data_IF_125931790356
#
_entry.id   IF_125931790356
#
_cell.length_a   1.000
_cell.length_b   1.000
_cell.length_c   1.000
_cell.angle_alpha   90.00
_cell.angle_beta   90.00
_cell.angle_gamma   90.00
#
_symmetry.space_group_name_H-M   'P 1'
#
loop_
_entity.id
_entity.type
_entity.pdbx_description
1 polymer ?
#
# COMPACT_ATOMS: atom_id res chain seq x y z
N UNK A 1 -5.19 5.46 16.22
CA UNK A 1 -4.07 6.72 15.84
C UNK A 1 -4.07 7.90 15.01
N UNK A 2 -5.10 7.78 13.80
CA UNK A 2 -5.28 8.54 12.67
C UNK A 2 -5.99 9.27 13.56
N UNK A 3 -7.23 9.15 13.76
CA UNK A 3 -8.09 9.69 14.39
C UNK A 3 -7.77 11.12 15.70
N UNK A 4 -6.83 10.07 16.45
CA UNK A 4 -6.31 10.85 17.54
C UNK A 4 -5.44 12.40 16.84
N UNK A 5 -5.48 12.07 15.45
CA UNK A 5 -4.28 13.27 14.26
C UNK A 5 -5.58 13.86 13.58
N UNK A 6 -6.41 14.02 13.98
CA UNK A 6 -7.93 14.56 13.44
C UNK A 6 -8.25 14.70 11.90
N UNK A 7 -8.01 12.70 12.00
CA UNK A 7 -8.62 12.65 10.45
C UNK A 7 -10.20 12.04 10.64
N UNK A 8 -10.93 12.01 10.09
CA UNK A 8 -12.54 11.56 9.69
C UNK A 8 -12.50 10.15 10.01
N UNK A 9 -12.92 9.37 9.86
CA UNK A 9 -13.03 7.38 10.27
C UNK A 9 -14.20 7.76 9.31
N UNK A 10 -13.63 7.24 7.92
CA UNK A 10 -14.58 6.79 6.88
C UNK A 10 -14.51 5.64 6.35
N UNK A 11 -16.27 4.74 6.47
CA UNK A 11 -16.22 3.28 6.26
C UNK A 11 -15.75 3.07 4.95
N UNK A 12 -15.55 1.84 4.65
CA UNK A 12 -15.22 1.54 3.34
C UNK A 12 -16.46 1.66 1.97
N UNK A 13 -16.04 2.03 0.94
CA UNK A 13 -17.04 2.37 -0.11
C UNK A 13 -17.23 0.74 -0.76
N UNK A 14 -18.12 0.61 -1.23
CA UNK A 14 -18.39 -0.45 -1.98
C UNK A 14 -17.30 -0.86 -3.05
N UNK A 15 -17.41 -2.10 -3.21
CA UNK A 15 -16.19 -2.83 -4.30
C UNK A 15 -15.88 -2.53 -5.46
N UNK A 16 -17.63 -2.16 -5.93
CA UNK A 16 -18.20 -2.29 -7.34
C UNK A 16 -18.72 -0.60 -7.24
N UNK A 17 -17.63 0.57 -7.62
CA UNK A 17 -17.44 2.08 -8.24
C UNK A 17 -18.53 2.39 -8.61
N UNK A 18 -19.34 2.87 -7.81
CA UNK A 18 -20.42 4.07 -8.26
C UNK A 18 -20.39 5.43 -9.22
N UNK A 19 -20.91 4.63 -10.74
CA UNK A 19 -20.52 6.10 -11.67
C UNK A 19 -19.01 6.17 -11.82
N UNK A 20 -18.34 4.90 -11.90
CA UNK A 20 -16.53 4.74 -12.76
C UNK A 20 -16.54 4.09 -13.98
N UNK A 21 -16.79 4.60 -14.66
CA UNK A 21 -16.68 3.83 -15.82
C UNK A 21 -15.12 3.29 -16.21
N UNK A 22 -14.11 3.51 -15.70
CA UNK A 22 -12.79 3.29 -15.63
C UNK A 22 -12.19 2.36 -14.68
N UNK A 23 -13.06 1.93 -13.57
CA UNK A 23 -12.50 0.97 -12.72
C UNK A 23 -13.82 0.07 -12.45
N UNK A 24 -13.27 -1.46 -12.77
CA UNK A 24 -14.51 -2.37 -12.57
C UNK A 24 -14.80 -2.79 -10.88
N UNK A 25 -13.63 -2.75 -9.87
CA UNK A 25 -13.25 -2.61 -8.88
C UNK A 25 -12.64 -1.41 -7.92
N UNK A 26 -13.36 -1.21 -6.75
CA UNK A 26 -12.10 -0.51 -5.82
C UNK A 26 -10.53 -1.14 -5.73
N UNK A 27 -9.52 -0.71 -6.15
CA UNK A 27 -8.77 -1.17 -6.00
C UNK A 27 -7.59 -0.58 -5.07
N UNK A 28 -8.30 0.51 -4.65
CA UNK A 28 -7.31 1.25 -3.34
C UNK A 28 -8.38 2.16 -2.96
N UNK A 29 -7.16 2.81 -1.28
CA UNK A 29 -7.97 3.57 -0.23
C UNK A 29 -8.62 5.02 -1.34
N UNK A 30 -7.90 5.03 -2.27
CA UNK A 30 -8.23 6.53 -2.63
C UNK A 30 -9.55 6.41 -3.72
N UNK A 31 -9.82 5.36 -4.19
CA UNK A 31 -10.92 5.59 -5.40
C UNK A 31 -12.24 6.39 -4.90
N UNK A 32 -12.42 6.02 -4.03
CA UNK A 32 -13.92 6.56 -2.97
C UNK A 32 -13.38 8.26 -3.10
N UNK A 33 -12.55 8.96 -2.67
CA UNK A 33 -11.96 10.22 -2.90
C UNK A 33 -11.59 10.54 -3.85
N UNK A 34 -11.59 10.19 -5.16
CA UNK A 34 -11.07 10.25 -6.69
C UNK A 34 -11.65 11.91 -6.77
N UNK A 35 -12.94 12.09 -6.73
CA UNK A 35 -13.76 13.48 -6.88
C UNK A 35 -13.06 14.80 -6.11
N UNK A 36 -12.71 14.07 -4.48
CA UNK A 36 -12.09 15.23 -3.49
C UNK A 36 -11.23 15.51 -3.81
N UNK A 37 -9.99 14.54 -4.66
CA UNK A 37 -8.72 15.46 -5.13
C UNK A 37 -8.80 16.29 -5.71
N UNK A 38 -9.51 15.70 -7.20
CA UNK A 38 -9.87 16.62 -8.50
C UNK A 38 -10.41 18.02 -8.31
N UNK A 39 -11.04 18.05 -6.83
CA UNK A 39 -11.76 19.38 -6.37
C UNK A 39 -13.63 19.17 -7.11
N UNK A 40 -13.80 17.96 -7.72
CA UNK A 40 -15.17 17.88 -8.27
C UNK A 40 -16.02 17.83 -6.98
N UNK A 41 -15.55 16.83 -6.19
CA UNK A 41 -16.59 16.82 -5.02
C UNK A 41 -16.02 17.57 -3.93
N UNK A 42 -16.70 17.91 -2.59
CA UNK A 42 -16.39 18.68 -1.09
C UNK A 42 -17.05 17.86 -0.25
N UNK A 43 -15.94 17.32 1.00
CA UNK A 43 -16.47 17.29 2.41
C UNK A 43 -16.19 17.99 3.40
N UNK A 44 -16.53 17.39 4.50
CA UNK A 44 -16.87 18.85 5.38
C UNK A 44 -15.76 18.14 6.33
N UNK A 45 -14.62 17.26 5.92
CA UNK A 45 -13.31 17.18 6.33
C UNK A 45 -12.22 17.12 5.29
N UNK A 46 -11.07 17.43 6.03
CA UNK A 46 -10.06 17.82 5.25
C UNK A 46 -8.96 16.64 5.32
N UNK A 47 -9.13 15.70 5.84
CA UNK A 47 -8.23 14.28 6.48
C UNK A 47 -9.35 13.03 6.88
N UNK A 48 -8.90 12.20 6.41
CA UNK A 48 -9.51 10.70 6.64
C UNK A 48 -8.43 9.78 6.74
N UNK A 49 -9.30 8.44 7.14
CA UNK A 49 -8.45 7.82 7.39
C UNK A 49 -9.61 6.12 7.10
N UNK A 50 -8.86 5.28 6.42
CA UNK A 50 -10.03 4.35 6.27
C UNK A 50 -9.37 3.05 5.94
N UNK A 51 -10.21 1.91 6.08
CA UNK A 51 -9.83 0.69 6.07
C UNK A 51 -10.69 -0.07 4.86
N UNK A 52 -10.00 0.12 3.70
CA UNK A 52 -10.96 0.02 2.21
C UNK A 52 -10.71 -1.57 1.64
N UNK A 53 -11.86 -1.98 1.60
CA UNK A 53 -12.02 -3.53 0.86
C UNK A 53 -11.68 -2.65 -0.55
N UNK A 54 -10.58 -4.15 -1.09
CA UNK A 54 -10.12 -3.39 -2.19
C UNK A 54 -10.00 -4.94 -3.27
N UNK A 55 -10.24 -5.20 -4.65
CA UNK A 55 -9.60 -6.02 -5.08
C UNK A 55 -8.98 -6.24 -6.20
N UNK A 56 -7.77 -6.88 -6.71
CA UNK A 56 -7.02 -6.19 -7.57
C UNK A 56 -6.77 -7.89 -8.29
N UNK A 57 -7.80 -7.61 -9.52
CA UNK A 57 -8.17 -8.76 -9.99
C UNK A 57 -8.48 -8.70 -11.69
N UNK A 58 -7.32 -7.54 -12.04
CA UNK A 58 -7.87 -7.27 -13.55
C UNK A 58 -7.78 -6.01 -13.59
N UNK A 59 -7.14 -5.29 -15.19
CA UNK A 59 -6.53 -4.06 -15.12
C UNK A 59 -5.16 -3.46 -14.90
N UNK A 60 -5.32 -2.58 -15.02
CA UNK A 60 -3.87 -1.78 -14.20
C UNK A 60 -2.97 -2.36 -13.14
N UNK A 61 -3.67 -2.79 -12.37
CA UNK A 61 -3.21 -3.33 -10.55
C UNK A 61 -4.18 -4.71 -11.01
N UNK A 62 -3.36 -5.76 -11.21
CA UNK A 62 -4.05 -7.27 -11.43
C UNK A 62 -3.20 -7.86 -11.06
N UNK A 63 -3.65 -8.63 -9.62
CA UNK A 63 -2.27 -9.31 -8.89
C UNK A 63 -3.16 -11.01 -9.17
N UNK A 64 -3.86 -11.43 -9.71
CA UNK A 64 -4.26 -12.97 -9.76
C UNK A 64 -3.51 -13.36 -10.33
N UNK A 65 -2.37 -13.27 -10.71
CA UNK A 65 -1.58 -14.55 -11.16
C UNK A 65 -0.54 -15.09 -10.41
N UNK A 66 -0.62 -13.56 -9.43
CA UNK A 66 0.44 -13.75 -8.33
C UNK A 66 0.01 -14.59 -7.29
N UNK A 67 -1.55 -14.82 -7.09
CA UNK A 67 -2.04 -15.20 -6.03
C UNK A 67 -2.09 -16.97 -5.90
N UNK A 68 -1.49 -17.08 -4.07
CA UNK A 68 -1.09 -18.63 -4.59
C UNK A 68 0.78 -18.62 -4.44
N UNK A 69 1.12 -18.44 -5.60
CA UNK A 69 2.95 -18.50 -5.68
C UNK A 69 3.63 -17.54 -5.20
N UNK A 70 2.95 -16.18 -4.25
CA UNK A 70 3.31 -15.13 -3.22
C UNK A 70 3.33 -15.60 -1.77
N UNK A 71 4.03 -14.82 -0.94
CA UNK A 71 3.47 -14.93 0.32
C UNK A 71 2.21 -14.02 0.79
N UNK A 72 2.24 -12.55 -0.56
CA UNK A 72 1.84 -11.64 0.34
C UNK A 72 0.65 -10.68 -1.07
N UNK A 73 0.26 -11.88 -1.86
CA UNK A 73 -0.79 -11.20 -3.21
C UNK A 73 -1.42 -11.54 -2.79
N UNK A 74 -2.93 -10.90 -2.86
CA UNK A 74 -4.56 -11.25 -2.34
C UNK A 74 -5.08 -10.97 -3.98
N UNK A 75 -5.96 -11.03 -4.15
CA UNK A 75 -7.02 -10.51 -5.05
C UNK A 75 -7.91 -9.90 -4.37
N UNK A 76 -8.60 -9.87 -3.12
CA UNK A 76 -9.02 -9.27 -2.22
C UNK A 76 -8.33 -8.74 -1.29
N UNK A 77 -8.31 -7.78 -0.75
CA UNK A 77 -7.85 -7.20 0.63
C UNK A 77 -8.17 -6.35 1.20
N UNK A 78 -7.45 -6.25 2.25
CA UNK A 78 -8.09 -4.45 2.66
C UNK A 78 -6.91 -3.60 2.51
N UNK A 79 -6.78 -2.61 2.37
CA UNK A 79 -6.01 -1.23 2.65
C UNK A 79 -6.38 0.45 3.61
N UNK A 80 -5.60 0.12 4.30
CA UNK A 80 -5.36 0.89 5.18
C UNK A 80 -4.92 2.44 4.83
N UNK A 81 -5.48 3.38 5.04
CA UNK A 81 -5.13 4.72 4.24
C UNK A 81 -5.59 5.94 5.15
N UNK A 82 -4.40 7.07 5.13
CA UNK A 82 -4.67 8.33 6.04
C UNK A 82 -4.63 9.08 4.59
N UNK A 83 -5.76 10.50 4.69
CA UNK A 83 -5.56 11.05 3.61
C UNK A 83 -5.54 12.47 3.74
N UNK A 84 -5.02 13.35 2.85
CA UNK A 84 -5.40 14.89 3.33
C UNK A 84 -5.22 15.59 1.97
N UNK A 85 -6.80 16.06 1.99
CA UNK A 85 -7.41 16.43 0.66
C UNK A 85 -6.95 18.31 1.25
N UNK A 86 -5.52 18.59 0.61
CA UNK A 86 -5.16 19.99 0.10
C UNK A 86 -4.64 20.63 1.96
N UNK A 87 -4.27 19.71 2.80
CA UNK A 87 -4.42 20.15 4.00
C UNK A 87 -2.57 20.18 4.24
N UNK A 88 -2.18 18.94 5.01
CA UNK A 88 -0.91 18.96 5.23
C UNK A 88 -0.09 17.66 3.46
N UNK A 89 1.07 18.29 3.09
CA UNK A 89 1.72 17.30 2.61
C UNK A 89 2.82 16.53 3.16
N UNK A 90 3.91 16.40 2.31
CA UNK A 90 5.15 15.65 2.20
C UNK A 90 5.49 15.62 4.11
N UNK A 91 5.78 16.40 4.49
CA UNK A 91 6.82 16.35 5.77
C UNK A 91 5.66 15.56 6.85
N UNK A 92 4.54 16.18 6.81
CA UNK A 92 3.45 15.95 7.62
C UNK A 92 3.33 14.25 7.88
N UNK A 93 2.80 14.08 6.59
CA UNK A 93 2.60 12.63 6.04
C UNK A 93 3.89 11.87 6.13
N UNK A 94 5.10 12.05 6.06
CA UNK A 94 6.32 11.31 6.49
C UNK A 94 6.28 11.32 7.73
N UNK A 95 5.97 12.15 8.49
CA UNK A 95 6.19 12.31 10.25
C UNK A 95 4.83 11.29 10.78
N UNK A 96 3.82 11.86 10.68
CA UNK A 96 2.54 10.65 10.88
C UNK A 96 3.19 9.37 10.46
N UNK A 97 3.53 9.13 9.56
CA UNK A 97 4.23 7.39 9.37
C UNK A 97 4.86 7.20 9.78
N UNK A 98 6.10 7.79 9.97
CA UNK A 98 7.31 7.39 10.73
C UNK A 98 7.30 7.06 12.28
N UNK A 99 6.20 7.97 12.49
CA UNK A 99 5.66 7.87 13.97
C UNK A 99 5.12 6.49 13.88
N UNK A 100 4.26 6.24 13.25
CA UNK A 100 2.76 5.18 13.22
C UNK A 100 3.90 3.85 13.64
N UNK A 101 4.91 3.84 12.67
CA UNK A 101 5.23 1.87 12.55
C UNK A 101 6.68 2.24 13.22
N UNK A 102 7.28 3.12 13.90
CA UNK A 102 8.57 3.02 15.50
C UNK A 102 7.81 3.06 16.31
N UNK A 103 6.94 4.06 16.85
CA UNK A 103 6.51 4.70 18.37
C UNK A 103 5.36 3.24 18.38
N UNK A 104 4.54 3.44 17.49
CA UNK A 104 2.93 2.67 18.23
C UNK A 104 3.10 1.35 17.61
N UNK A 105 3.52 0.95 16.65
CA UNK A 105 3.95 -0.48 15.85
C UNK A 105 5.20 -0.86 16.75
N UNK A 106 6.29 -0.51 16.74
CA UNK A 106 7.55 -0.88 17.84
C UNK A 106 8.41 -1.15 16.59
N UNK A 107 8.24 -0.78 15.32
CA UNK A 107 9.22 -1.57 14.18
C UNK A 107 10.56 -1.16 14.97
N UNK A 108 11.63 -2.07 14.73
CA UNK A 108 13.16 -1.82 14.67
C UNK A 108 13.55 -1.14 13.33
N UNK A 109 14.29 -0.04 13.74
CA UNK A 109 13.97 1.33 12.53
C UNK A 109 15.58 0.80 11.88
N UNK A 110 16.63 -0.45 12.40
CA UNK A 110 17.58 -0.80 11.66
C UNK A 110 17.00 -1.74 10.17
N UNK A 111 15.86 -1.97 10.68
CA UNK A 111 14.90 -3.15 9.74
C UNK A 111 14.33 -2.45 8.44
N UNK A 112 14.41 -0.95 8.64
CA UNK A 112 13.30 -0.42 7.90
C UNK A 112 14.35 0.53 6.79
N UNK A 113 13.41 0.74 5.57
CA UNK A 113 14.36 0.90 4.80
C UNK A 113 12.98 2.25 3.83
N UNK A 114 13.35 3.66 2.81
CA UNK A 114 12.56 3.94 2.27
C UNK A 114 12.98 4.04 0.72
N UNK A 115 11.73 4.40 -0.27
CA UNK A 115 12.12 4.76 -1.39
C UNK A 115 11.81 6.04 -1.43
N UNK A 116 12.35 6.80 -2.99
CA UNK A 116 11.60 8.09 -3.18
C UNK A 116 11.63 8.31 -5.02
N UNK A 117 10.99 9.15 -5.56
CA UNK A 117 10.89 9.20 -6.97
C UNK A 117 12.20 9.84 -6.99
N UNK A 118 12.76 9.77 -8.11
CA UNK A 118 14.25 10.09 -8.38
C UNK A 118 14.48 11.63 -8.41
N UNK A 119 13.63 11.96 -8.53
CA UNK A 119 13.82 13.90 -8.50
C UNK A 119 13.06 14.24 -7.59
N UNK A 120 12.36 13.82 -6.33
CA UNK A 120 11.61 14.41 -5.31
C UNK A 120 12.72 14.42 -4.35
N UNK A 121 13.40 15.15 -4.42
CA UNK A 121 14.45 15.96 -3.27
C UNK A 121 14.02 15.96 -1.75
N UNK A 122 12.94 17.01 -2.27
CA UNK A 122 11.78 17.26 -0.91
C UNK A 122 11.88 16.13 0.16
N UNK A 123 10.97 15.00 -0.61
CA UNK A 123 10.83 13.84 0.48
C UNK A 123 11.97 13.00 0.89
N UNK A 124 13.05 12.88 0.08
CA UNK A 124 14.12 12.54 0.26
C UNK A 124 14.84 13.18 1.91
N UNK A 125 15.03 14.51 1.20
CA UNK A 125 15.33 15.79 2.76
C UNK A 125 14.30 15.48 4.20
N UNK A 126 13.05 15.29 4.13
CA UNK A 126 12.31 14.95 4.70
C UNK A 126 12.10 13.82 5.57
N UNK A 127 12.83 13.04 4.79
CA UNK A 127 13.27 11.03 5.31
C UNK A 127 14.69 11.43 5.97
N UNK A 128 15.45 12.12 6.11
CA UNK A 128 16.63 12.39 6.50
C UNK A 128 15.96 13.33 8.34
N UNK A 129 15.76 13.91 8.10
CA UNK A 129 15.47 15.06 8.89
C UNK A 129 14.04 14.65 9.90
N UNK A 130 13.08 13.87 9.51
CA UNK A 130 12.14 13.44 10.56
C UNK A 130 12.90 12.12 10.82
N UNK A 131 12.97 10.92 10.00
CA UNK A 131 13.62 9.81 10.35
C UNK A 131 14.81 9.65 10.66
N UNK A 132 15.55 10.32 10.60
CA UNK A 132 17.28 10.27 10.99
C UNK A 132 17.92 9.30 9.70
N UNK A 133 17.05 8.91 8.75
CA UNK A 133 17.92 7.64 7.67
C UNK A 133 19.08 8.29 7.23
N UNK A 134 19.96 7.35 7.50
CA UNK A 134 21.10 7.29 6.45
C UNK A 134 20.74 7.23 5.05
N UNK A 135 21.69 7.96 4.25
CA UNK A 135 21.26 8.21 2.64
C UNK A 135 21.25 6.55 1.87
N UNK A 136 22.20 6.13 2.76
CA UNK A 136 21.93 4.11 2.03
C UNK A 136 20.32 3.87 2.38
N UNK A 137 19.94 4.22 3.02
CA UNK A 137 18.75 3.71 3.34
C UNK A 137 16.97 4.75 2.78
N UNK A 138 17.47 5.83 1.54
CA UNK A 138 16.65 6.37 1.11
C UNK A 138 17.05 5.91 -0.31
N UNK A 139 15.98 5.38 -0.98
CA UNK A 139 16.56 4.70 -2.49
C UNK A 139 15.96 5.45 -3.34
N UNK A 140 16.45 6.12 -4.39
CA UNK A 140 15.94 6.74 -5.64
C UNK A 140 15.16 5.87 -6.26
N UNK A 141 14.51 5.88 -7.24
CA UNK A 141 13.76 4.94 -8.06
C UNK A 141 13.44 6.06 -9.36
N UNK A 142 13.98 5.61 -10.43
CA UNK A 142 13.64 6.43 -11.52
C UNK A 142 12.22 5.75 -12.80
N UNK A 143 11.70 4.68 -12.25
CA UNK A 143 11.00 4.03 -13.17
C UNK A 143 9.16 4.57 -12.04
N UNK A 144 8.57 4.21 -13.18
CA UNK A 144 7.21 3.89 -12.75
C UNK A 144 6.45 3.47 -11.00
N UNK A 145 7.66 2.68 -10.39
CA UNK A 145 7.27 2.14 -9.93
C UNK A 145 7.35 3.28 -8.81
N UNK A 146 7.86 4.51 -8.23
CA UNK A 146 7.76 4.95 -7.41
C UNK A 146 6.69 6.68 -8.09
N UNK A 147 5.96 6.33 -9.17
CA UNK A 147 5.23 7.12 -9.13
C UNK A 147 3.81 6.96 -9.63
N UNK A 148 2.65 7.04 -8.58
CA UNK A 148 1.25 5.95 -8.81
C UNK A 148 0.34 6.59 -9.76
N UNK A 149 -0.30 5.93 -10.16
CA UNK A 149 -1.68 6.77 -11.04
C UNK A 149 -2.88 5.42 -10.52
N UNK A 150 -3.55 6.33 -11.06
CA UNK A 150 -4.81 5.81 -10.32
C UNK A 150 -5.32 4.63 -11.87
N UNK A 151 -4.87 5.09 -12.81
CA UNK A 151 -5.12 4.28 -14.23
C UNK A 151 -4.72 4.97 -15.39
N UNK A 152 -5.38 5.10 -16.36
CA UNK A 152 -5.25 5.96 -17.65
C UNK A 152 -5.05 7.37 -17.47
N UNK A 153 -6.42 7.66 -16.52
CA UNK A 153 -6.22 9.31 -16.27
C UNK A 153 -6.74 9.12 -14.61
N UNK A 154 -6.79 9.92 -14.23
CA UNK A 154 -6.84 10.55 -12.75
C UNK A 154 -6.25 10.94 -12.04
N UNK A 155 -6.00 11.34 -10.56
CA UNK A 155 -5.11 11.99 -9.73
C UNK A 155 -3.97 11.08 -9.92
N UNK A 156 -2.45 11.26 -9.63
CA UNK A 156 -1.26 11.00 -9.73
C UNK A 156 -0.32 11.60 -9.25
N UNK A 157 1.03 11.22 -8.97
CA UNK A 157 1.58 11.63 -8.56
C UNK A 157 3.14 10.95 -8.05
N UNK A 158 3.75 11.45 -7.26
CA UNK A 158 5.20 10.76 -7.09
C UNK A 158 4.72 10.16 -5.74
N UNK A 159 5.75 9.03 -5.66
CA UNK A 159 5.26 8.36 -4.26
C UNK A 159 6.90 7.68 -3.38
N UNK A 160 6.71 7.55 -2.09
CA UNK A 160 7.61 6.80 -1.33
C UNK A 160 6.76 5.60 -0.33
N UNK A 161 7.56 4.68 -0.24
CA UNK A 161 7.18 3.42 -0.11
C UNK A 161 7.96 3.01 1.19
N UNK A 162 7.24 2.70 2.15
CA UNK A 162 8.43 2.24 3.04
C UNK A 162 9.05 0.70 3.43
N UNK A 163 9.84 0.41 3.29
CA UNK A 163 10.20 -1.44 3.12
C UNK A 163 10.22 -1.57 4.26
N UNK A 164 10.42 -3.54 4.46
CA UNK A 164 10.66 -3.84 6.19
C UNK A 164 11.81 -5.01 5.57
N UNK A 165 12.94 -5.13 6.22
CA UNK A 165 14.12 -5.85 5.82
C UNK A 165 13.38 -7.12 6.65
N UNK A 166 13.06 -8.01 6.54
CA UNK A 166 12.23 -9.62 7.16
C UNK A 166 13.83 -10.51 7.56
N UNK A 167 15.04 -10.05 6.81
CA UNK A 167 16.14 -10.98 7.29
C UNK A 167 16.72 -11.88 6.30
N UNK A 168 18.28 -11.95 6.29
CA UNK A 168 19.16 -12.83 5.40
C UNK A 168 18.18 -14.13 5.39
N UNK A 169 17.55 -15.01 6.39
CA UNK A 169 17.42 -16.02 5.96
C UNK A 169 16.66 -16.13 4.65
N UNK A 170 16.01 -14.77 4.16
CA UNK A 170 15.13 -14.64 2.90
C UNK A 170 15.73 -14.38 1.67
N UNK A 171 15.05 -14.99 0.24
CA UNK A 171 16.02 -14.40 -0.33
C UNK A 171 15.56 -12.65 -0.73
N UNK A 172 16.27 -12.38 -1.30
CA UNK A 172 15.83 -10.47 -2.21
C UNK A 172 17.01 -9.46 -1.41
N UNK A 173 16.33 -8.56 -2.44
CA UNK A 173 17.69 -7.21 -3.00
C UNK A 173 16.88 -6.40 -2.21
N UNK A 174 17.32 -5.25 -2.10
CA UNK A 174 16.84 -3.60 -1.89
C UNK A 174 16.49 -3.49 -3.07
N UNK A 175 14.84 -2.36 -3.29
CA UNK A 175 14.33 -1.68 -4.40
C UNK A 175 15.41 -1.18 -5.20
N UNK A 176 15.04 -1.43 -5.94
CA UNK A 176 15.67 -0.83 -7.31
C UNK A 176 17.19 -1.58 -7.69
N UNK A 177 16.94 -2.64 -6.92
CA UNK A 177 18.25 -3.92 -7.50
C UNK A 177 17.87 -5.07 -8.18
N UNK A 178 18.70 -6.14 -9.15
CA UNK A 178 18.54 -6.94 -9.87
C UNK A 178 17.55 -7.97 -8.89
N UNK A 179 17.81 -7.98 -7.21
CA UNK A 179 16.73 -9.37 -6.53
C UNK A 179 15.88 -8.81 -6.15
N UNK A 180 15.35 -7.20 -6.53
CA UNK A 180 14.07 -7.00 -5.80
C UNK A 180 12.68 -7.46 -5.59
N UNK A 181 12.56 -8.71 -6.11
CA UNK A 181 11.42 -8.87 -5.73
C UNK A 181 11.55 -10.77 -4.90
N UNK A 182 12.47 -10.80 -4.31
CA UNK A 182 12.33 -11.85 -3.21
C UNK A 182 11.49 -11.16 -1.99
N UNK A 183 11.21 -12.33 -1.14
CA UNK A 183 10.79 -11.90 0.17
C UNK A 183 11.25 -11.52 1.44
N UNK A 184 12.82 -10.79 1.20
CA UNK A 184 13.40 -10.63 1.84
C UNK A 184 12.65 -8.82 2.58
N UNK A 185 12.81 -8.07 1.64
CA UNK A 185 12.60 -6.73 1.39
C UNK A 185 11.30 -6.13 0.96
N UNK A 186 10.54 -6.06 1.87
CA UNK A 186 8.92 -6.21 1.61
C UNK A 186 8.56 -4.58 1.80
N UNK A 187 7.91 -4.48 0.51
CA UNK A 187 6.98 -2.77 1.19
C UNK A 187 5.56 -3.07 1.71
N UNK A 188 5.91 -2.33 3.17
CA UNK A 188 4.54 -1.93 4.13
C UNK A 188 3.40 -1.18 3.91
N UNK A 189 4.50 0.04 2.67
CA UNK A 189 3.58 1.48 3.24
C UNK A 189 3.85 1.73 2.06
N UNK A 190 2.78 2.44 0.64
CA UNK A 190 3.23 3.45 0.45
C UNK A 190 2.49 4.81 0.71
N UNK A 191 3.28 6.09 0.54
CA UNK A 191 2.85 7.20 0.61
C UNK A 191 2.68 8.15 -0.61
N UNK A 192 1.61 8.26 -1.41
CA UNK A 192 1.62 8.99 -2.72
C UNK A 192 1.43 10.63 -2.03
N UNK A 193 2.00 11.30 -3.24
CA UNK A 193 1.79 12.83 -3.49
C UNK A 193 1.34 13.14 -4.08
N UNK A 194 0.12 13.02 -4.27
CA UNK A 194 -0.85 13.63 -5.29
C UNK A 194 -0.52 14.86 -5.57
N UNK A 195 0.07 15.00 -6.75
CA UNK A 195 0.62 16.60 -7.41
C UNK A 195 -0.18 17.01 -8.95
N UNK A 196 -0.46 15.72 -9.22
CA UNK A 196 -1.49 15.75 -10.59
C UNK A 196 -2.35 15.30 -10.90
N UNK A 197 -3.26 15.73 -12.18
CA UNK A 197 -3.98 14.90 -12.64
C UNK A 197 -4.08 14.64 -14.43
N UNK A 198 -3.84 13.46 -14.41
CA UNK A 198 -3.65 12.92 -15.35
C UNK A 198 -5.11 13.08 -16.38
N UNK A 199 -5.65 13.89 -17.30
CA UNK A 199 -6.42 14.18 -18.21
C UNK A 199 -6.77 13.25 -19.14
N UNK A 200 -5.48 13.29 -19.72
CA UNK A 200 -5.56 11.92 -21.00
C UNK A 200 -4.12 11.20 -21.35
N UNK A 201 -3.79 10.33 -21.81
CA UNK A 201 -2.86 9.96 -22.43
C UNK A 201 -1.66 11.17 -22.21
N UNK A 202 -1.83 12.16 -23.15
CA UNK A 202 -0.74 13.14 -23.28
C UNK A 202 -1.00 14.51 -22.70
N UNK A 203 -1.92 14.46 -22.03
CA UNK A 203 -2.24 15.81 -20.96
C UNK A 203 -2.24 15.80 -19.32
N UNK A 204 -1.23 16.14 -18.79
CA UNK A 204 -1.45 16.20 -17.11
C UNK A 204 -1.50 17.76 -17.08
N UNK A 205 -1.98 17.79 -15.53
CA UNK A 205 -1.95 19.44 -14.95
C UNK A 205 -2.29 19.12 -13.48
N UNK A 206 -2.21 20.55 -13.25
CA UNK A 206 -1.59 20.16 -11.52
C UNK A 206 -3.43 19.92 -10.66
N UNK A 207 -3.26 19.23 -9.65
CA UNK A 207 -4.32 19.19 -9.16
C UNK A 207 -4.56 20.42 -8.33
N UNK A 208 -6.25 20.86 -8.29
CA UNK A 208 -5.94 22.36 -7.02
C UNK A 208 -5.35 22.72 -6.33
N UNK A 209 -4.78 21.40 -5.36
CA UNK A 209 -3.87 21.63 -4.14
C UNK A 209 -3.63 19.94 -4.04
N UNK A 210 -2.07 20.55 -3.59
CA UNK A 210 -1.53 19.26 -3.45
C UNK A 210 -1.40 18.43 -2.15
N UNK A 211 -2.05 17.12 -2.35
CA UNK A 211 -2.57 16.03 -1.50
C UNK A 211 -2.19 14.99 -1.24
N UNK A 212 -2.53 14.11 -0.38
CA UNK A 212 -1.81 12.79 0.24
C UNK A 212 -3.10 11.81 0.16
N UNK A 213 -2.48 10.43 -0.72
CA UNK A 213 -2.95 9.67 -0.41
C UNK A 213 -2.20 8.18 0.43
N UNK A 214 -2.32 7.57 1.13
CA UNK A 214 -1.94 6.20 1.55
C UNK A 214 -2.16 4.93 1.22
N UNK A 215 -1.18 3.94 1.51
CA UNK A 215 -2.02 2.69 1.31
C UNK A 215 -0.80 1.63 1.87
N UNK A 216 -1.59 1.12 2.67
CA UNK A 216 -0.76 0.10 3.83
C UNK A 216 -2.43 -1.34 3.63
N UNK A 217 -1.02 -2.26 3.14
CA UNK A 217 -2.36 -3.67 3.29
C UNK A 217 -2.18 -4.03 4.83
N UNK A 218 -3.18 -4.50 4.82
CA UNK A 218 -4.04 -4.63 6.53
C UNK A 218 -3.43 -6.11 6.44
N UNK A 219 -3.15 -7.22 5.93
CA UNK A 219 -2.36 -8.29 5.70
C UNK A 219 -1.41 -8.63 5.87
N UNK A 220 -0.11 -7.75 4.99
CA UNK A 220 1.02 -7.52 5.05
C UNK A 220 1.47 -6.73 6.91
N UNK A 221 0.60 -5.69 7.04
CA UNK A 221 1.33 -5.07 8.70
C UNK A 221 0.78 -6.09 10.02
N UNK A 222 -0.10 -6.92 9.34
CA UNK A 222 -0.67 -7.87 10.26
C UNK A 222 0.59 -9.33 10.39
N UNK A 223 0.72 -9.60 9.42
CA UNK A 223 1.68 -10.63 9.43
C UNK A 223 2.88 -9.81 9.82
N UNK A 224 3.75 -8.90 9.71
CA UNK A 224 4.68 -8.18 10.33
C UNK A 224 4.40 -8.64 11.95
N UNK A 225 3.39 -7.46 12.10
CA UNK A 225 3.12 -7.75 13.95
C UNK A 225 2.91 -9.16 14.12
N UNK A 226 2.68 -9.80 13.98
CA UNK A 226 2.70 -11.34 14.19
C UNK A 226 4.12 -12.35 14.10
N UNK A 227 4.45 -11.67 13.76
CA UNK A 227 6.25 -12.05 13.17
C UNK A 227 6.44 -13.23 12.58
N UNK A 228 5.61 -13.07 11.02
CA UNK A 228 5.80 -13.76 9.49
C UNK A 228 6.34 -12.96 8.54
N UNK A 229 6.74 -13.68 8.03
CA UNK A 229 6.38 -12.32 6.32
C UNK A 229 4.94 -12.84 5.32
N UNK A 230 4.85 -13.90 6.08
CA UNK A 230 4.14 -14.62 4.77
C UNK A 230 2.71 -14.26 5.79
N UNK A 231 2.01 -13.78 4.43
CA UNK A 231 0.65 -13.11 4.84
C UNK A 231 -0.88 -14.59 5.37
N UNK A 232 -0.15 -15.73 4.53
CA UNK A 232 -0.63 -16.99 4.80
C UNK A 232 -0.85 -17.70 6.00
N UNK A 233 0.29 -17.28 7.27
CA UNK A 233 0.54 -17.74 8.15
C UNK A 233 -0.01 -16.97 9.28
N UNK A 234 -0.88 -15.69 8.90
CA UNK A 234 -1.64 -14.71 10.32
C UNK A 234 -2.34 -15.88 10.36
N UNK A 235 -3.22 -15.19 11.68
CA UNK A 235 -4.30 -16.06 12.33
C UNK A 235 -6.01 -16.46 11.48
N UNK A 236 -5.84 -15.28 10.64
CA UNK A 236 -7.13 -15.43 9.92
C UNK A 236 -7.04 -16.13 9.13
N UNK A 237 -5.85 -16.42 8.02
CA UNK A 237 -5.89 -17.30 7.03
C UNK A 237 -5.41 -18.67 7.15
N UNK A 238 -4.62 -18.89 8.34
CA UNK A 238 -4.36 -19.81 9.27
C UNK A 238 -5.97 -20.67 8.88
N UNK A 239 -6.64 -20.20 9.54
CA UNK A 239 -8.31 -20.68 10.30
C UNK A 239 -8.55 -21.21 8.91
N UNK A 240 -8.99 -20.46 8.08
CA UNK A 240 -9.34 -20.61 6.66
C UNK A 240 -8.88 -21.74 6.01
N UNK A 241 -7.58 -21.44 5.75
CA UNK A 241 -6.41 -23.09 5.83
C UNK A 241 -6.57 -24.14 6.28
N UNK A 242 -6.98 -24.37 7.46
CA UNK A 242 -7.09 -25.47 8.06
C UNK A 242 -8.49 -25.70 8.35
N UNK A 243 -9.38 -25.23 7.78
CA UNK A 243 -10.44 -25.24 7.57
C UNK A 243 -10.91 -26.23 6.79
N UNK A 244 -10.10 -25.93 5.41
CA UNK A 244 -10.08 -26.16 3.86
C UNK A 244 -9.57 -27.91 4.52
N UNK A 245 -8.62 -27.81 4.98
CA UNK A 245 -7.67 -29.24 5.07
C UNK A 245 -8.57 -30.40 5.87
N UNK A 246 -9.14 -29.66 6.95
CA UNK A 246 -10.27 -30.67 7.54
C UNK A 246 -11.24 -30.86 6.83
N UNK A 247 -11.97 -30.03 6.13
CA UNK A 247 -13.37 -30.80 4.85
C UNK A 247 -12.56 -31.65 4.12
N UNK A 248 -11.52 -31.43 3.39
CA UNK A 248 -10.92 -31.98 2.25
C UNK A 248 -10.01 -33.61 2.89
N UNK A 249 -10.11 -33.61 3.81
CA UNK A 249 -9.11 -34.41 4.78
C UNK A 249 -7.86 -34.40 3.85
N UNK A 250 -7.11 -33.63 3.80
CA UNK A 250 -5.91 -33.75 2.95
C UNK A 250 -4.80 -32.55 3.72
N UNK A 251 -3.66 -32.65 4.13
CA UNK A 251 -2.96 -31.62 4.60
C UNK A 251 -2.17 -30.99 3.99
N UNK A 252 -2.04 -29.46 4.02
CA UNK A 252 -1.14 -28.50 3.08
C UNK A 252 0.16 -28.87 3.40
N UNK A 253 0.59 -29.18 1.99
CA UNK A 253 1.98 -29.53 1.58
C UNK A 253 2.63 -28.79 0.47
N UNK A 254 3.97 -28.91 0.05
CA UNK A 254 4.88 -28.00 -0.65
C UNK A 254 4.06 -27.70 -2.30
N UNK A 255 3.36 -29.25 -2.27
CA UNK A 255 2.62 -29.52 -3.77
C UNK A 255 1.26 -28.86 -4.25
N UNK A 256 0.49 -28.61 -3.14
CA UNK A 256 -1.11 -28.18 -2.89
C UNK A 256 -0.94 -26.67 -1.93
N UNK A 257 0.15 -26.03 -1.58
CA UNK A 257 0.17 -25.00 -0.80
C UNK A 257 -0.09 -24.17 -1.29
N UNK A 258 0.04 -24.03 -2.62
CA UNK A 258 -0.65 -22.62 -3.49
C UNK A 258 -2.07 -23.12 -3.81
N UNK A 259 -2.43 -24.35 -3.80
CA UNK A 259 -4.20 -24.42 -3.87
C UNK A 259 -4.97 -23.96 -2.36
N UNK A 260 -4.47 -24.40 -1.46
CA UNK A 260 -4.66 -23.59 -0.44
C UNK A 260 -5.05 -22.47 -0.36
N UNK A 261 -4.24 -21.85 -0.34
CA UNK A 261 -3.86 -20.44 -0.90
C UNK A 261 -4.72 -19.70 -1.58
N UNK A 262 -5.03 -19.97 -2.53
CA UNK A 262 -6.21 -19.60 -3.63
C UNK A 262 -7.62 -19.46 -3.05
N UNK A 263 -7.76 -20.99 -2.20
CA UNK A 263 -8.92 -20.92 -1.49
C UNK A 263 -8.92 -20.06 -0.85
N UNK A 264 -7.81 -19.78 0.39
CA UNK A 264 -7.99 -19.07 1.28
C UNK A 264 -8.38 -17.69 1.17
N UNK A 265 -7.53 -16.91 0.01
CA UNK A 265 -7.66 -15.89 -0.38
C UNK A 265 -8.99 -15.54 -1.35
N UNK A 266 -9.94 -16.47 -1.91
CA UNK A 266 -11.33 -16.22 -2.59
C UNK A 266 -12.09 -16.88 -1.74
N UNK A 267 -11.75 -17.14 -1.00
CA UNK A 267 -12.81 -17.46 -0.30
C UNK A 267 -13.61 -16.16 1.22
#
# INVERSE_FOLDING_TARGET
YFEKNDHKIVESSNLVPNNDPTLMFANSGMVQFKNVFTGLEKRDYQRATTSQKCVRAGGKHNDLENVGYTPRHHTFFEMLGNFSFGDYFKERAIELAWNLITKEFGLDKNRLYVTVYHDDDEAFNYWKKIAGLSEDKIIRIATSDNFWSMGETGPCGPCSEIFYDHGDHLEGGLPGTKNEDGDRFIEIWNLVFMQYEQISKNKRINLPKPSVDTGMGLERIAALLQGTHDNYETDHFKKIINSAAEILNVEPDNDNLASFRVIADHX
#
